data_IF_142350895159
#
_entry.id   IF_142350895159
#
_cell.length_a   1.000
_cell.length_b   1.000
_cell.length_c   1.000
_cell.angle_alpha   90.00
_cell.angle_beta   90.00
_cell.angle_gamma   90.00
#
_symmetry.space_group_name_H-M   'P 1'
#
loop_
_entity.id
_entity.type
_entity.pdbx_description
1 polymer ?
#
# COMPACT_ATOMS: atom_id res chain seq x y z
N UNK A 1 -10.89 -12.18 -3.91
CA UNK A 1 -11.16 -10.67 -2.32
C UNK A 1 -12.47 -10.14 -3.52
N UNK A 2 -13.21 -9.91 -2.77
CA UNK A 2 -14.74 -9.65 -2.91
C UNK A 2 -14.15 -7.94 -3.10
N UNK A 3 -15.57 -7.36 -3.71
CA UNK A 3 -15.15 -5.81 -4.09
C UNK A 3 -14.95 -4.81 -3.26
N UNK A 4 -15.62 -5.56 -1.43
CA UNK A 4 -15.37 -4.63 -1.12
C UNK A 4 -13.77 -4.40 0.10
N UNK A 5 -12.62 -5.39 -0.37
CA UNK A 5 -11.50 -5.37 0.24
C UNK A 5 -10.70 -4.71 -1.00
N UNK A 6 -10.90 -4.11 -1.82
CA UNK A 6 -9.97 -3.35 -2.48
C UNK A 6 -9.02 -1.67 -2.20
N UNK A 7 -7.96 -1.59 -2.09
CA UNK A 7 -7.51 -0.21 -1.49
C UNK A 7 -8.01 0.72 -2.16
N UNK A 8 -8.59 1.31 -1.53
CA UNK A 8 -8.75 2.93 -2.14
C UNK A 8 -8.02 3.96 -1.41
N UNK A 9 -7.98 4.90 -3.48
CA UNK A 9 -7.12 5.55 -3.15
C UNK A 9 -7.97 6.82 -3.68
N UNK A 10 -7.62 7.58 -2.94
CA UNK A 10 -7.98 9.69 -3.53
C UNK A 10 -8.01 9.51 -5.13
N UNK A 11 -8.22 10.13 -5.66
CA UNK A 11 -8.36 10.91 -7.22
C UNK A 11 -6.55 11.45 -7.17
N UNK A 12 -6.29 12.57 -6.50
CA UNK A 12 -5.13 13.45 -6.12
C UNK A 12 -3.81 12.04 -5.99
N UNK A 13 -3.81 11.24 -4.70
CA UNK A 13 -2.85 10.22 -4.57
C UNK A 13 -3.09 9.05 -5.56
N UNK A 14 -4.16 8.72 -6.64
CA UNK A 14 -4.40 7.78 -8.06
C UNK A 14 -3.23 8.45 -8.93
N UNK A 15 -3.16 9.95 -8.97
CA UNK A 15 -2.76 10.74 -10.01
C UNK A 15 -1.02 10.82 -9.67
N UNK A 16 -0.95 11.38 -8.16
CA UNK A 16 0.58 11.34 -7.71
C UNK A 16 1.02 10.09 -7.85
N UNK A 17 0.90 8.90 -7.92
CA UNK A 17 1.44 7.62 -8.10
C UNK A 17 1.55 7.03 -9.87
N UNK A 18 0.42 7.79 -10.56
CA UNK A 18 0.73 7.58 -11.59
C UNK A 18 2.05 8.29 -12.01
N UNK A 19 2.32 9.54 -11.59
CA UNK A 19 3.31 10.13 -12.23
C UNK A 19 4.47 9.79 -11.38
N UNK A 20 4.44 9.15 -10.80
CA UNK A 20 5.89 8.57 -9.95
C UNK A 20 5.93 7.30 -11.07
N UNK A 21 4.88 6.26 -11.17
CA UNK A 21 5.35 5.26 -12.39
C UNK A 21 5.68 5.76 -13.69
N UNK A 22 5.01 6.99 -14.29
CA UNK A 22 5.57 7.85 -15.25
C UNK A 22 7.26 8.27 -15.02
N UNK A 23 7.61 8.90 -14.26
CA UNK A 23 8.66 9.14 -13.90
C UNK A 23 9.94 7.89 -13.77
N UNK A 24 9.42 7.03 -13.27
CA UNK A 24 10.63 5.40 -12.61
C UNK A 24 10.54 5.17 -14.68
N UNK A 25 9.42 5.04 -14.91
CA UNK A 25 10.00 4.51 -16.42
C UNK A 25 10.88 5.47 -17.11
N UNK A 26 10.25 6.92 -17.33
CA UNK A 26 11.17 7.75 -17.88
C UNK A 26 12.38 7.42 -17.25
N UNK A 27 13.11 7.69 -16.10
CA UNK A 27 14.51 7.76 -15.19
C UNK A 27 15.40 6.44 -15.69
N UNK A 28 14.68 5.19 -15.60
CA UNK A 28 15.32 4.12 -15.79
C UNK A 28 15.38 2.90 -16.72
N UNK A 29 14.54 4.12 -18.16
CA UNK A 29 14.15 2.98 -19.18
C UNK A 29 14.46 3.90 -20.46
N UNK A 30 14.54 5.16 -20.21
CA UNK A 30 14.03 6.31 -21.20
C UNK A 30 12.73 6.09 -21.85
N UNK A 31 11.91 5.84 -21.13
CA UNK A 31 10.09 5.53 -21.87
C UNK A 31 9.59 6.28 -21.12
N UNK A 32 8.96 7.35 -22.28
CA UNK A 32 7.99 8.22 -21.83
C UNK A 32 6.37 7.42 -21.55
N UNK A 33 6.13 7.30 -20.48
CA UNK A 33 5.09 6.43 -20.27
C UNK A 33 3.22 7.43 -20.05
N UNK A 34 2.44 7.14 -21.09
CA UNK A 34 1.00 8.22 -21.04
C UNK A 34 -0.02 7.84 -20.07
N UNK A 35 -0.72 8.28 -19.92
CA UNK A 35 -1.59 8.33 -18.80
C UNK A 35 -2.36 6.74 -18.66
N UNK A 36 -3.02 6.12 -19.89
CA UNK A 36 -3.71 4.90 -19.87
C UNK A 36 -2.51 3.77 -19.22
N UNK A 37 -1.52 3.98 -19.65
CA UNK A 37 -0.68 2.77 -19.45
C UNK A 37 -0.29 2.87 -18.09
N UNK A 38 0.08 3.83 -17.45
CA UNK A 38 0.77 4.61 -15.98
C UNK A 38 -0.81 3.66 -15.15
N UNK A 39 -1.92 4.21 -15.80
CA UNK A 39 -3.16 3.50 -14.68
C UNK A 39 -3.10 2.25 -15.23
N UNK A 40 -2.99 1.65 -15.73
CA UNK A 40 -2.82 -0.35 -16.18
C UNK A 40 -1.91 -0.35 -15.01
N UNK A 41 -1.02 -0.44 -15.01
CA UNK A 41 0.32 -0.71 -14.31
C UNK A 41 0.00 -0.42 -12.87
N UNK A 42 -0.78 0.71 -12.51
CA UNK A 42 -0.43 0.65 -10.78
C UNK A 42 -2.25 0.15 -10.35
N UNK A 43 -3.12 0.15 -11.66
CA UNK A 43 -4.37 -1.21 -11.26
C UNK A 43 -3.73 -2.34 -11.00
N UNK A 44 -3.07 -2.80 -12.35
CA UNK A 44 -2.00 -4.46 -11.37
C UNK A 44 -1.50 -4.29 -10.39
N UNK A 45 -0.63 -2.98 -10.13
CA UNK A 45 -0.40 -3.36 -8.37
C UNK A 45 -1.55 -3.18 -7.66
N UNK A 46 -2.09 -2.68 -7.86
CA UNK A 46 -3.23 -3.05 -6.66
C UNK A 46 -3.93 -3.77 -6.39
N UNK A 47 -3.95 -4.20 -7.21
CA UNK A 47 -4.92 -5.84 -7.29
C UNK A 47 -4.08 -6.84 -6.90
N UNK A 48 -2.46 -7.34 -7.58
CA UNK A 48 -1.64 -8.07 -7.61
C UNK A 48 -0.85 -8.17 -6.01
N UNK A 49 -0.41 -6.87 -6.16
CA UNK A 49 0.90 -6.73 -5.33
C UNK A 49 0.48 -5.79 -3.67
N UNK A 50 -0.41 -5.01 -3.96
CA UNK A 50 -0.80 -4.17 -2.64
C UNK A 50 -1.43 -5.06 -1.78
N UNK A 51 -2.66 -6.05 -1.78
CA UNK A 51 -2.92 -6.95 -0.91
C UNK A 51 -1.80 -7.32 0.19
N UNK A 52 -0.29 -7.95 -0.02
CA UNK A 52 0.69 -8.65 0.34
C UNK A 52 1.09 -8.00 1.45
N UNK A 53 1.53 -6.24 0.95
CA UNK A 53 2.08 -5.15 1.79
C UNK A 53 0.88 -4.91 2.78
N UNK A 54 -0.23 -4.43 2.55
CA UNK A 54 -1.39 -4.39 3.04
C UNK A 54 -1.47 -5.54 4.04
N UNK A 55 -1.35 -6.85 3.93
CA UNK A 55 -1.85 -7.58 5.14
C UNK A 55 -0.38 -8.36 5.97
N UNK A 56 1.02 -7.65 5.52
CA UNK A 56 1.84 -7.78 6.43
C UNK A 56 1.87 -6.42 7.42
N UNK A 57 1.94 -4.90 6.74
CA UNK A 57 1.58 -4.25 8.06
C UNK A 57 0.37 -4.18 8.44
N UNK A 58 -0.88 -4.57 8.58
CA UNK A 58 -1.76 -4.95 9.26
C UNK A 58 -1.25 -6.23 10.48
N UNK A 59 -0.51 -7.24 9.98
CA UNK A 59 -0.11 -7.97 10.87
C UNK A 59 1.20 -7.59 11.75
N UNK A 60 1.95 -6.79 11.24
CA UNK A 60 3.10 -5.92 12.28
C UNK A 60 2.38 -5.10 13.16
N UNK A 61 1.11 -4.44 12.67
CA UNK A 61 0.25 -3.41 13.81
C UNK A 61 -0.33 -4.21 15.04
N UNK A 62 -0.30 -5.61 14.47
CA UNK A 62 -1.12 -6.36 15.65
C UNK A 62 0.07 -6.96 16.42
N UNK A 63 1.18 -7.02 15.93
CA UNK A 63 2.13 -7.57 16.97
C UNK A 63 2.88 -6.35 17.69
N UNK A 64 2.51 -5.55 16.99
CA UNK A 64 3.05 -4.19 18.43
C UNK A 64 2.18 -3.84 19.00
N UNK A 65 1.09 -3.99 18.53
CA UNK A 65 -0.38 -3.47 19.63
C UNK A 65 -0.11 -4.83 20.84
N UNK A 66 0.19 -5.80 20.62
CA UNK A 66 0.47 -6.93 21.27
C UNK A 66 1.71 -6.46 22.50
N UNK A 67 2.58 -6.17 21.90
CA UNK A 67 3.54 -6.14 22.80
C UNK A 67 3.27 -4.45 23.83
N UNK A 68 2.73 -3.96 23.49
CA UNK A 68 2.11 -2.70 24.60
C UNK A 68 0.67 -2.92 25.09
N UNK A 69 0.44 -4.23 24.69
CA UNK A 69 -0.95 -4.68 25.79
C UNK A 69 -0.13 -4.96 26.92
N UNK A 70 0.67 -6.22 26.66
CA UNK A 70 1.69 -6.89 28.16
C UNK A 70 2.46 -6.20 28.49
N UNK A 71 3.05 -4.85 27.94
CA UNK A 71 3.98 -3.71 28.69
C UNK A 71 2.53 -3.35 29.52
N UNK A 72 1.45 -2.91 29.26
CA UNK A 72 0.31 -2.44 30.11
C UNK A 72 0.08 -3.35 30.97
N UNK A 73 -0.28 -4.91 30.95
CA UNK A 73 -0.73 -5.96 31.83
C UNK A 73 0.18 -5.70 33.14
N UNK A 74 1.74 -5.28 32.73
CA UNK A 74 2.59 -5.37 33.74
C UNK A 74 2.68 -4.95 35.13
N UNK A 75 1.90 -3.54 34.94
CA UNK A 75 1.72 -2.58 36.08
C UNK A 75 0.52 -3.33 37.15
N UNK A 76 -0.12 -4.46 36.73
CA UNK A 76 -1.80 -4.53 37.09
C UNK A 76 -1.06 -4.87 39.08
N UNK A 77 -1.61 -4.62 40.13
CA UNK A 77 -1.55 -4.57 41.76
C UNK A 77 -2.45 -5.66 41.76
N UNK A 78 -2.17 -6.68 42.71
CA UNK A 78 -3.00 -7.40 43.06
C UNK A 78 -3.54 -6.63 44.99
#
# INVERSE_FOLDING_TARGET
MNDKDKIKLTKEKRDDMISAIKYHFLKEREEELGDLASNLILDFIIKELAPEFYNQGVYDSYKYMGDRVEDLLSIQKY
#
